data_IF_902966071027
#
_entry.id   IF_902966071027
#
_cell.length_a   1.000
_cell.length_b   1.000
_cell.length_c   1.000
_cell.angle_alpha   90.00
_cell.angle_beta   90.00
_cell.angle_gamma   90.00
#
_symmetry.space_group_name_H-M   'P 1'
#
loop_
_entity.id
_entity.type
_entity.pdbx_description
1 polymer ?
#
# COMPACT_ATOMS: atom_id res chain seq x y z
N UNK A 1 44.68 13.91 0.57
CA UNK A 1 44.39 12.83 0.42
C UNK A 1 42.90 12.31 -0.52
N UNK A 2 42.68 12.12 -1.80
CA UNK A 2 42.14 12.04 -2.79
C UNK A 2 41.09 10.72 -1.78
N UNK A 3 40.14 10.94 -1.40
CA UNK A 3 38.91 9.80 -1.63
C UNK A 3 38.26 9.62 -2.93
N UNK A 4 39.05 8.31 -3.59
CA UNK A 4 38.53 7.87 -4.78
C UNK A 4 36.81 8.32 -4.45
N UNK A 5 36.30 8.62 -4.87
CA UNK A 5 34.68 8.95 -5.34
C UNK A 5 34.15 7.51 -6.07
N UNK A 6 34.37 6.41 -5.54
CA UNK A 6 33.62 5.00 -5.76
C UNK A 6 32.30 5.11 -6.29
N UNK A 7 31.85 5.23 -7.66
CA UNK A 7 30.58 5.65 -8.11
C UNK A 7 29.81 4.74 -7.29
N UNK A 8 28.88 5.08 -6.55
CA UNK A 8 27.48 3.82 -6.23
C UNK A 8 26.59 3.22 -7.20
N UNK A 9 27.01 1.99 -7.36
CA UNK A 9 26.10 1.53 -7.88
C UNK A 9 25.04 1.01 -7.31
N UNK A 10 23.69 1.38 -7.99
CA UNK A 10 22.24 1.02 -7.22
C UNK A 10 21.85 -0.56 -7.65
N UNK A 11 21.77 -1.18 -7.09
CA UNK A 11 21.94 -2.71 -7.08
C UNK A 11 19.60 -2.91 -7.36
N UNK A 12 19.60 -3.50 -8.39
CA UNK A 12 18.09 -3.78 -8.31
C UNK A 12 17.31 -4.94 -7.27
N UNK A 13 16.10 -4.41 -7.33
CA UNK A 13 15.79 -5.30 -6.11
C UNK A 13 15.96 -7.05 -5.76
N UNK A 14 16.20 -7.31 -7.44
CA UNK A 14 16.34 -8.73 -7.87
C UNK A 14 17.56 -9.34 -7.02
N UNK A 15 18.40 -8.69 -6.99
CA UNK A 15 19.79 -8.67 -6.53
C UNK A 15 19.49 -8.95 -4.70
N UNK A 16 18.68 -8.75 -3.93
CA UNK A 16 18.55 -8.97 -2.54
C UNK A 16 17.90 -10.10 -2.57
N UNK A 17 17.01 -10.87 -3.28
CA UNK A 17 16.02 -11.46 -2.67
C UNK A 17 16.17 -13.31 -2.26
N UNK A 18 17.68 -13.93 -2.44
CA UNK A 18 18.54 -14.76 -1.80
C UNK A 18 19.16 -14.94 -0.65
N UNK A 19 18.93 -13.36 0.13
CA UNK A 19 19.58 -13.00 1.07
C UNK A 19 18.98 -13.62 2.52
N UNK A 20 19.54 -14.37 3.26
CA UNK A 20 19.15 -15.06 4.52
C UNK A 20 19.44 -14.10 5.61
N UNK A 21 18.79 -13.12 6.12
CA UNK A 21 18.75 -12.35 7.03
C UNK A 21 18.08 -12.98 8.02
N UNK A 22 18.59 -12.80 9.51
CA UNK A 22 17.87 -13.24 10.92
C UNK A 22 16.81 -12.46 10.68
N UNK A 23 15.62 -12.74 11.35
CA UNK A 23 14.23 -11.94 11.29
C UNK A 23 14.51 -10.41 12.34
N UNK A 24 15.16 -10.63 13.53
CA UNK A 24 15.58 -9.42 14.33
C UNK A 24 16.51 -8.65 13.57
N UNK A 25 17.62 -8.76 12.38
CA UNK A 25 18.25 -7.97 11.76
C UNK A 25 17.37 -7.33 10.93
N UNK A 26 16.28 -7.86 10.69
CA UNK A 26 15.25 -7.49 9.78
C UNK A 26 14.36 -6.64 10.23
N UNK A 27 14.31 -6.40 11.40
CA UNK A 27 13.06 -5.62 12.33
C UNK A 27 13.87 -4.41 12.51
N UNK A 28 15.30 -4.90 12.84
CA UNK A 28 15.95 -3.23 13.68
C UNK A 28 16.27 -2.27 12.50
N UNK A 29 16.60 -3.04 11.19
CA UNK A 29 16.87 -1.97 10.13
C UNK A 29 15.69 -1.89 9.69
N UNK A 30 14.58 -2.09 9.34
CA UNK A 30 12.72 -1.86 9.42
C UNK A 30 12.65 -0.40 10.18
N UNK A 31 13.11 -0.96 11.29
CA UNK A 31 13.62 0.52 12.66
C UNK A 31 14.22 1.51 12.37
N UNK A 32 15.11 1.52 12.07
CA UNK A 32 16.51 2.58 10.80
C UNK A 32 15.95 3.11 10.08
N UNK A 33 15.42 2.52 9.56
CA UNK A 33 14.46 3.18 8.51
C UNK A 33 13.59 3.62 8.06
N UNK A 34 12.86 3.44 9.53
CA UNK A 34 11.62 4.27 9.87
C UNK A 34 10.46 3.81 8.70
N UNK A 35 10.00 2.34 8.60
CA UNK A 35 9.14 1.64 8.10
C UNK A 35 7.97 1.18 8.88
N UNK A 36 8.06 1.43 10.21
CA UNK A 36 7.41 1.28 11.13
C UNK A 36 6.56 2.72 11.86
N UNK A 37 7.19 3.22 11.61
CA UNK A 37 6.41 4.82 11.56
C UNK A 37 5.26 5.11 11.10
N UNK A 38 4.80 5.70 11.62
CA UNK A 38 3.60 6.55 11.12
C UNK A 38 4.61 8.20 10.14
N UNK A 39 5.28 8.44 10.77
CA UNK A 39 6.31 9.53 10.37
C UNK A 39 6.74 9.24 8.72
N UNK A 40 6.38 11.00 8.16
CA UNK A 40 6.60 10.66 6.33
C UNK A 40 8.15 11.21 6.29
N UNK A 41 9.01 11.84 7.66
CA UNK A 41 10.28 12.04 7.76
C UNK A 41 11.59 11.13 7.84
N UNK A 42 11.14 10.01 7.18
CA UNK A 42 11.44 8.84 7.53
C UNK A 42 12.67 8.36 5.96
N UNK A 43 13.83 7.82 5.86
CA UNK A 43 14.34 7.47 4.90
C UNK A 43 13.59 6.37 4.03
N UNK A 44 13.07 5.70 5.02
CA UNK A 44 11.85 5.00 3.61
C UNK A 44 11.17 5.41 3.35
N UNK A 45 10.07 6.83 3.55
CA UNK A 45 9.37 7.45 2.41
C UNK A 45 10.23 7.76 1.62
N UNK A 46 12.04 9.06 1.65
CA UNK A 46 12.36 9.61 1.34
C UNK A 46 12.99 8.46 -0.35
N UNK A 47 12.93 7.15 0.20
CA UNK A 47 13.38 6.55 -0.95
C UNK A 47 12.51 6.28 -1.84
N UNK A 48 10.86 6.33 -1.65
CA UNK A 48 10.08 6.01 -2.63
C UNK A 48 10.15 7.24 -3.59
N UNK A 49 10.37 8.54 -3.46
CA UNK A 49 10.97 9.34 -4.33
C UNK A 49 11.76 9.05 -5.11
N UNK A 50 13.39 8.34 -4.36
CA UNK A 50 14.36 7.92 -5.37
C UNK A 50 14.10 6.76 -6.05
N UNK A 51 13.09 5.95 -5.82
CA UNK A 51 13.03 4.76 -6.29
C UNK A 51 11.84 4.96 -7.55
N UNK A 52 10.97 6.35 -7.46
CA UNK A 52 10.61 6.64 -8.39
C UNK A 52 11.32 7.12 -9.57
N UNK A 53 12.15 8.49 -9.30
CA UNK A 53 13.48 8.97 -10.26
C UNK A 53 14.33 7.77 -10.49
N UNK A 54 14.84 6.52 -10.15
CA UNK A 54 16.22 5.95 -10.19
C UNK A 54 15.73 4.64 -10.80
N UNK A 55 14.09 4.03 -10.76
CA UNK A 55 13.74 3.12 -11.07
C UNK A 55 12.52 2.35 -11.89
N UNK A 56 12.03 3.71 -12.04
CA UNK A 56 10.74 3.53 -13.31
C UNK A 56 11.00 4.21 -14.61
N UNK A 57 10.51 3.79 -15.64
CA UNK A 57 10.31 4.67 -17.16
C UNK A 57 10.24 6.37 -16.92
N UNK A 58 10.65 6.50 -16.90
CA UNK A 58 10.40 8.36 -17.48
C UNK A 58 9.10 8.88 -18.10
N UNK A 59 8.48 7.94 -18.38
CA UNK A 59 6.87 8.41 -18.88
C UNK A 59 5.90 7.49 -17.40
N UNK A 60 6.74 6.73 -16.23
CA UNK A 60 5.82 6.67 -15.50
C UNK A 60 5.93 8.10 -14.40
N UNK A 61 7.52 7.87 -14.62
CA UNK A 61 7.66 9.08 -13.44
C UNK A 61 7.27 10.34 -13.48
N UNK A 62 7.13 10.80 -14.68
CA UNK A 62 5.75 12.10 -14.91
C UNK A 62 4.26 11.79 -15.00
N UNK A 63 4.04 10.65 -14.29
CA UNK A 63 2.66 10.14 -14.27
C UNK A 63 2.37 9.49 -12.83
N UNK A 64 2.96 9.18 -11.92
CA UNK A 64 2.73 8.55 -10.78
C UNK A 64 3.25 9.28 -9.34
N UNK A 65 2.63 9.43 -8.94
CA UNK A 65 2.71 10.62 -7.71
C UNK A 65 2.35 9.74 -6.32
N UNK A 66 3.27 9.22 -5.55
CA UNK A 66 3.00 8.79 -3.85
C UNK A 66 2.81 9.83 -2.95
N UNK A 67 1.77 9.58 -2.03
CA UNK A 67 1.46 10.04 -0.65
C UNK A 67 1.06 9.04 0.32
N UNK A 68 1.33 9.37 1.26
CA UNK A 68 1.01 8.96 2.82
C UNK A 68 0.14 10.15 3.09
N UNK A 69 -0.72 9.08 3.98
CA UNK A 69 -1.76 9.68 4.29
C UNK A 69 -2.15 8.79 5.97
N UNK A 70 -2.56 9.78 6.92
CA UNK A 70 -2.71 9.23 8.17
C UNK A 70 -3.86 9.12 8.68
N UNK A 71 -4.69 8.07 9.10
CA UNK A 71 -6.20 8.03 9.11
C UNK A 71 -6.03 7.50 10.95
N UNK A 72 -6.74 8.25 11.47
CA UNK A 72 -7.17 7.95 12.52
C UNK A 72 -8.55 6.91 12.56
N UNK A 73 -8.51 5.57 12.65
CA UNK A 73 -9.92 4.44 11.70
C UNK A 73 -10.46 4.54 13.23
N UNK A 74 -10.12 4.61 14.46
CA UNK A 74 -10.77 4.75 15.36
C UNK A 74 -11.90 5.72 15.56
N UNK A 75 -11.51 6.94 15.61
CA UNK A 75 -11.94 8.30 15.57
C UNK A 75 -13.34 8.60 14.09
N UNK A 76 -12.72 8.09 13.05
CA UNK A 76 -13.54 8.16 11.98
C UNK A 76 -14.38 7.03 12.10
N UNK A 77 -14.10 6.07 12.30
CA UNK A 77 -15.56 4.91 12.58
C UNK A 77 -16.57 5.28 13.37
N UNK A 78 -16.62 6.54 14.43
CA UNK A 78 -17.46 6.91 15.38
C UNK A 78 -18.53 8.07 14.26
N UNK A 79 -17.91 8.23 13.42
CA UNK A 79 -18.43 9.29 12.50
C UNK A 79 -19.42 8.55 11.13
N UNK A 80 -18.68 7.05 11.06
CA UNK A 80 -19.28 6.27 9.69
C UNK A 80 -20.94 6.32 10.10
N UNK A 81 -21.36 6.14 10.78
CA UNK A 81 -23.06 6.79 9.97
C UNK A 81 -23.38 7.90 10.44
N UNK A 82 -22.92 9.06 10.66
CA UNK A 82 -23.13 10.21 10.50
C UNK A 82 -22.74 11.05 9.21
N UNK A 83 -23.08 11.23 7.98
CA UNK A 83 -22.71 11.91 7.23
C UNK A 83 -21.79 13.06 7.21
N UNK A 84 -22.72 13.89 7.59
CA UNK A 84 -22.23 15.14 8.13
C UNK A 84 -20.84 15.30 8.52
N UNK A 85 -20.74 14.79 9.72
CA UNK A 85 -19.66 14.36 10.33
C UNK A 85 -18.74 13.87 9.39
N UNK A 86 -19.22 12.50 8.97
CA UNK A 86 -17.85 12.05 8.01
C UNK A 86 -16.69 13.30 6.88
N UNK A 87 -17.67 13.93 6.30
CA UNK A 87 -17.30 14.85 5.63
C UNK A 87 -16.83 16.11 5.86
N UNK A 88 -17.03 16.57 7.23
CA UNK A 88 -16.50 17.65 8.17
C UNK A 88 -15.30 17.04 8.35
N UNK A 89 -14.87 15.81 9.09
CA UNK A 89 -13.78 15.25 9.22
C UNK A 89 -13.05 14.76 8.17
N UNK A 90 -13.12 14.50 7.24
CA UNK A 90 -12.67 14.54 5.55
C UNK A 90 -11.43 15.90 5.38
N UNK A 91 -12.68 16.86 5.32
CA UNK A 91 -12.32 17.94 5.08
C UNK A 91 -10.57 18.79 5.60
N UNK A 92 -10.96 18.31 6.88
CA UNK A 92 -9.53 18.23 7.54
C UNK A 92 -8.32 17.47 7.76
N UNK A 93 -8.02 15.87 6.74
CA UNK A 93 -7.20 15.34 6.70
C UNK A 93 -6.17 15.99 5.57
N UNK A 94 -4.91 15.52 5.92
CA UNK A 94 -3.78 16.24 5.16
C UNK A 94 -2.93 15.27 4.90
N UNK A 95 -2.14 15.31 3.70
CA UNK A 95 -1.34 14.08 3.24
C UNK A 95 0.43 14.74 3.41
N UNK A 96 1.33 13.99 3.43
CA UNK A 96 2.22 13.89 3.56
C UNK A 96 3.09 13.51 2.30
N UNK A 97 4.02 14.52 1.51
CA UNK A 97 4.48 14.29 0.03
C UNK A 97 6.10 14.86 -0.33
N UNK A 98 7.18 14.26 -0.80
CA UNK A 98 7.85 14.58 -0.61
C UNK A 98 8.15 15.53 -1.64
N UNK A 99 9.06 16.83 -1.47
CA UNK A 99 9.16 17.58 -2.57
C UNK A 99 10.91 17.58 -3.01
N UNK A 100 11.48 18.71 -4.28
CA UNK A 100 12.53 18.83 -4.11
C UNK A 100 13.58 18.88 -3.15
N UNK A 101 14.56 18.57 -3.22
CA UNK A 101 15.74 18.18 -1.70
C UNK A 101 15.16 17.18 -0.67
N UNK A 102 13.93 16.42 -0.92
CA UNK A 102 13.54 15.25 0.40
C UNK A 102 13.05 15.94 1.25
N UNK A 103 12.83 17.34 1.35
CA UNK A 103 11.60 17.72 2.39
C UNK A 103 10.46 17.34 2.28
N UNK A 104 9.86 17.22 3.34
CA UNK A 104 8.40 16.78 3.15
C UNK A 104 7.39 18.55 3.96
N UNK A 105 6.22 17.98 3.02
CA UNK A 105 5.48 18.97 3.43
C UNK A 105 3.81 18.23 3.29
N UNK A 106 3.41 18.87 4.83
CA UNK A 106 1.81 18.77 4.93
C UNK A 106 1.09 19.10 4.10
N UNK A 107 0.59 18.84 3.02
CA UNK A 107 -0.93 19.40 2.69
C UNK A 107 -2.20 19.05 2.35
N UNK A 108 -3.32 19.84 2.35
CA UNK A 108 -4.79 19.12 2.60
C UNK A 108 -5.11 17.98 1.47
N UNK A 109 -5.51 16.84 1.65
CA UNK A 109 -5.60 15.88 0.78
C UNK A 109 -6.11 16.12 -0.23
N UNK A 110 -7.57 16.56 -0.24
CA UNK A 110 -8.57 16.95 -1.01
C UNK A 110 -8.05 17.87 -1.92
N UNK A 111 -7.23 18.64 -1.75
CA UNK A 111 -6.84 19.92 -2.60
C UNK A 111 -5.35 19.06 -3.37
N UNK A 112 -4.99 18.40 -2.61
CA UNK A 112 -3.12 18.07 -3.41
C UNK A 112 -4.00 16.92 -4.21
N UNK A 113 -5.13 15.91 -4.35
CA UNK A 113 -5.64 15.06 -5.06
C UNK A 113 -6.58 15.75 -6.57
N UNK A 114 -6.94 17.20 -6.30
CA UNK A 114 -7.51 18.09 -7.32
C UNK A 114 -6.59 17.91 -8.08
N UNK A 115 -5.47 18.51 -7.65
CA UNK A 115 -4.01 18.96 -8.45
C UNK A 115 -3.59 17.85 -9.45
N UNK A 116 -3.70 16.95 -8.66
CA UNK A 116 -2.84 15.86 -9.53
C UNK A 116 -4.09 14.97 -10.34
N UNK A 117 -5.05 15.19 -10.19
CA UNK A 117 -6.35 15.00 -11.14
C UNK A 117 -6.31 15.71 -12.39
N UNK A 118 -6.06 16.50 -11.71
CA UNK A 118 -6.42 17.71 -13.29
C UNK A 118 -5.20 17.69 -14.32
N UNK A 119 -4.00 16.68 -13.61
CA UNK A 119 -2.98 16.54 -14.44
C UNK A 119 -2.86 15.30 -14.85
N UNK A 120 -4.25 14.48 -14.46
CA UNK A 120 -4.54 13.35 -15.16
C UNK A 120 -3.45 12.14 -14.77
N UNK A 121 -2.51 12.42 -13.93
CA UNK A 121 -1.61 11.76 -12.85
C UNK A 121 -2.13 10.19 -12.36
N UNK A 122 -2.03 9.61 -11.74
CA UNK A 122 -2.12 8.04 -11.45
C UNK A 122 -1.62 8.43 -9.76
N UNK A 123 -2.40 8.35 -8.69
CA UNK A 123 -2.04 8.49 -7.31
C UNK A 123 -2.16 7.15 -6.89
N UNK A 124 -0.76 6.97 -5.97
CA UNK A 124 -0.51 6.29 -5.26
C UNK A 124 -0.89 6.45 -3.60
N UNK A 125 -1.77 6.24 -2.99
CA UNK A 125 -2.11 6.49 -1.50
C UNK A 125 -1.63 5.23 -0.58
N UNK A 126 -0.41 5.62 0.54
CA UNK A 126 -0.41 5.31 1.73
C UNK A 126 -1.20 5.54 2.45
N UNK A 127 -2.20 4.86 3.26
CA UNK A 127 -2.94 4.90 3.86
C UNK A 127 -2.25 4.11 5.26
N UNK A 128 -2.19 4.86 6.25
CA UNK A 128 -1.92 4.52 7.49
C UNK A 128 -2.94 4.51 8.58
N UNK A 129 -3.19 3.34 8.82
CA UNK A 129 -4.79 3.40 9.64
C UNK A 129 -4.31 3.08 11.16
N UNK A 130 -4.81 4.24 11.13
CA UNK A 130 -3.76 3.96 13.25
C UNK A 130 -5.22 3.65 14.19
N UNK A 131 -5.16 2.53 14.92
CA UNK A 131 -5.95 1.81 16.10
C UNK A 131 -6.96 1.31 14.75
N UNK A 132 -6.35 0.03 13.62
CA UNK A 132 -7.05 -0.37 12.77
C UNK A 132 -7.28 -1.79 13.51
N UNK A 133 -8.33 -2.28 13.63
CA UNK A 133 -8.43 -3.71 14.29
C UNK A 133 -8.09 -4.10 15.78
N UNK A 134 -7.90 -3.01 16.37
CA UNK A 134 -6.94 -2.98 17.65
C UNK A 134 -8.87 -2.99 18.94
N UNK A 135 -8.61 -4.19 19.48
CA UNK A 135 -9.63 -4.86 20.55
C UNK A 135 -8.45 -4.44 21.71
N UNK A 136 -9.12 -3.53 22.39
CA UNK A 136 -7.92 -2.50 24.22
C UNK A 136 -6.90 -3.51 24.82
N UNK A 137 -6.92 -4.81 24.29
CA UNK A 137 -6.23 -5.75 24.89
C UNK A 137 -5.07 -5.65 24.55
N UNK A 138 -4.90 -5.31 22.96
CA UNK A 138 -3.72 -5.58 22.37
C UNK A 138 -3.45 -3.62 21.93
N UNK A 139 -3.91 -2.61 22.67
CA UNK A 139 -3.90 -1.63 22.57
C UNK A 139 -2.30 -1.08 22.77
N UNK A 140 -1.69 -1.61 24.00
CA UNK A 140 0.04 -1.77 24.30
C UNK A 140 0.53 -2.14 23.36
N UNK A 141 0.33 -2.82 22.20
CA UNK A 141 1.29 -3.83 21.64
C UNK A 141 1.03 -3.79 19.87
N UNK A 142 -0.11 -2.88 19.21
CA UNK A 142 -0.08 -2.86 17.78
C UNK A 142 0.27 -1.27 17.34
N UNK A 143 0.93 -1.84 16.66
CA UNK A 143 1.72 -0.70 15.86
C UNK A 143 0.71 -0.87 14.38
N UNK A 144 0.58 0.72 14.20
CA UNK A 144 0.10 1.38 12.69
C UNK A 144 -0.04 0.42 11.22
N UNK A 145 -1.39 -0.08 10.97
CA UNK A 145 -1.74 -0.63 9.83
C UNK A 145 -1.79 -0.07 8.52
N UNK A 146 -0.66 -0.17 7.34
CA UNK A 146 -0.64 0.26 6.27
C UNK A 146 -1.26 -0.57 5.15
N UNK A 147 -2.40 0.37 4.00
CA UNK A 147 -2.93 0.13 3.31
C UNK A 147 -2.86 0.71 2.15
N UNK A 148 -3.41 0.51 1.42
CA UNK A 148 -2.90 1.00 -0.35
C UNK A 148 -4.26 1.24 -0.81
N UNK A 149 -4.01 2.58 -1.71
CA UNK A 149 -4.97 3.02 -2.37
C UNK A 149 -4.73 3.48 -3.48
N UNK A 150 -5.09 3.21 -4.73
CA UNK A 150 -4.48 3.64 -6.00
C UNK A 150 -5.88 4.60 -6.90
N UNK A 151 -4.94 5.82 -7.32
CA UNK A 151 -6.14 6.26 -8.26
C UNK A 151 -5.94 5.99 -9.44
N UNK A 152 -6.56 5.68 -10.48
CA UNK A 152 -6.30 4.85 -11.65
C UNK A 152 -7.49 5.91 -13.14
N UNK A 153 -6.71 6.85 -13.59
CA UNK A 153 -7.26 7.62 -14.80
C UNK A 153 -7.81 6.89 -15.83
N UNK A 154 -9.08 7.24 -15.93
CA UNK A 154 -9.83 6.55 -17.28
C UNK A 154 -10.04 7.15 -18.17
N UNK A 155 -9.91 8.59 -17.71
CA UNK A 155 -9.75 9.65 -19.37
C UNK A 155 -11.24 10.56 -18.96
N UNK A 156 -11.42 11.61 -19.61
CA UNK A 156 -12.32 12.50 -19.76
C UNK A 156 -12.96 12.76 -18.07
N UNK A 157 -11.83 13.12 -17.29
CA UNK A 157 -12.43 13.50 -16.19
C UNK A 157 -12.53 12.38 -15.17
N UNK A 158 -12.39 10.98 -15.34
CA UNK A 158 -12.89 9.82 -14.84
C UNK A 158 -12.15 9.09 -14.66
N UNK A 159 -12.07 8.64 -13.26
CA UNK A 159 -11.46 8.30 -12.37
C UNK A 159 -11.87 6.71 -11.46
N UNK A 160 -11.03 6.02 -11.41
CA UNK A 160 -11.00 4.39 -10.47
C UNK A 160 -10.44 4.78 -9.43
N UNK A 161 -11.00 4.27 -8.12
CA UNK A 161 -10.52 4.15 -6.94
C UNK A 161 -10.24 2.70 -6.43
N UNK A 162 -9.40 2.19 -6.47
CA UNK A 162 -8.86 0.81 -5.89
C UNK A 162 -8.00 0.39 -4.39
N UNK A 163 -8.95 0.04 -3.85
CA UNK A 163 -8.41 -0.12 -2.09
C UNK A 163 -7.38 -1.81 -2.11
N UNK A 164 -7.02 -1.70 -1.43
CA UNK A 164 -6.24 -2.87 -1.13
C UNK A 164 -5.61 -3.14 0.60
N UNK A 165 -5.78 -3.95 1.18
CA UNK A 165 -5.57 -4.51 2.60
C UNK A 165 -4.86 -5.86 2.62
N UNK A 166 -3.98 -5.42 2.75
CA UNK A 166 -3.16 -6.91 2.95
C UNK A 166 -3.76 -8.48 3.42
N UNK A 167 -4.49 -8.00 4.56
CA UNK A 167 -5.26 -9.22 5.14
C UNK A 167 -6.55 -9.90 3.85
N UNK A 168 -7.12 -9.20 3.13
CA UNK A 168 -7.55 -9.61 1.70
C UNK A 168 -8.66 -10.28 2.13
N UNK A 169 -9.29 -11.34 1.35
CA UNK A 169 -10.71 -11.67 2.12
C UNK A 169 -10.92 -11.77 3.29
N UNK A 170 -10.22 -11.91 4.42
CA UNK A 170 -10.41 -11.65 5.72
C UNK A 170 -10.90 -10.62 6.09
N UNK A 171 -10.80 -9.18 5.44
CA UNK A 171 -11.28 -8.34 5.86
C UNK A 171 -13.10 -7.97 5.92
N UNK A 172 -13.50 -9.21 5.11
CA UNK A 172 -15.23 -9.27 4.70
C UNK A 172 -15.75 -9.93 5.77
N UNK A 173 -14.88 -10.26 7.33
CA UNK A 173 -15.76 -10.46 8.16
C UNK A 173 -15.22 -9.47 9.54
N UNK A 174 -14.96 -8.24 9.09
CA UNK A 174 -14.79 -7.41 9.47
C UNK A 174 -15.65 -6.17 9.29
N UNK A 175 -16.88 -6.53 9.80
CA UNK A 175 -18.20 -5.54 9.60
C UNK A 175 -18.60 -4.76 11.04
N UNK A 176 -17.83 -4.89 11.86
CA UNK A 176 -18.11 -4.65 13.23
C UNK A 176 -17.11 -3.69 13.72
N UNK A 177 -17.65 -2.55 15.00
CA UNK A 177 -16.65 -1.83 15.76
C UNK A 177 -17.10 -2.20 17.31
N UNK A 178 -16.26 -1.95 17.92
CA UNK A 178 -16.24 -2.69 19.38
C UNK A 178 -15.65 -1.48 20.22
N UNK A 179 -16.60 -0.67 20.70
CA UNK A 179 -16.52 0.24 21.58
C UNK A 179 -16.24 -0.19 23.25
N UNK A 180 -15.33 0.11 24.34
CA UNK A 180 -15.80 -0.19 25.54
C UNK A 180 -15.29 1.19 25.76
N UNK A 181 -16.48 1.11 27.26
CA UNK A 181 -16.26 2.53 27.80
C UNK A 181 -16.02 1.81 29.18
N UNK A 182 -15.86 0.70 29.73
CA UNK A 182 -15.31 0.13 30.76
C UNK A 182 -14.81 -1.46 30.98
N UNK A 183 -14.02 -1.71 31.89
CA UNK A 183 -13.92 -3.62 31.78
C UNK A 183 -14.62 -3.99 31.70
N UNK A 184 -16.31 -3.55 31.81
CA UNK A 184 -17.10 -4.47 31.43
C UNK A 184 -18.47 -4.09 30.89
N UNK A 185 -18.00 -2.89 30.20
CA UNK A 185 -19.05 -1.86 29.30
C UNK A 185 -18.45 -2.02 28.03
N UNK A 186 -18.65 -2.93 27.37
CA UNK A 186 -18.65 -2.74 25.32
C UNK A 186 -19.56 -2.67 25.02
N UNK A 187 -19.56 -1.70 23.72
CA UNK A 187 -21.13 -1.58 22.92
C UNK A 187 -20.20 -2.01 21.37
N UNK A 188 -20.81 -2.98 21.08
CA UNK A 188 -20.60 -3.56 19.19
C UNK A 188 -21.07 -2.55 18.63
N UNK A 189 -21.12 -1.84 17.96
CA UNK A 189 -21.81 -1.48 16.23
C UNK A 189 -21.19 -2.01 15.54
N UNK A 190 -22.67 -3.39 14.94
CA UNK A 190 -22.33 -3.86 13.52
C UNK A 190 -22.99 -3.26 12.36
N UNK A 191 -22.20 -2.96 11.45
CA UNK A 191 -22.31 -2.46 9.69
C UNK A 191 -23.20 -4.06 8.93
N UNK A 192 -23.19 -3.34 8.25
CA UNK A 192 -24.32 -4.50 6.87
C UNK A 192 -22.97 -4.91 5.75
N UNK A 193 -21.74 -4.07 5.96
CA UNK A 193 -20.67 -4.18 4.94
C UNK A 193 -19.40 -4.06 5.69
N UNK A 194 -18.03 -4.47 5.09
CA UNK A 194 -16.94 -4.17 6.01
C UNK A 194 -16.67 -2.68 5.97
N UNK A 195 -16.09 -2.62 7.17
CA UNK A 195 -15.86 -1.42 7.68
C UNK A 195 -14.84 -0.29 6.59
N UNK A 196 -14.04 -1.61 6.19
CA UNK A 196 -12.75 -0.35 5.41
C UNK A 196 -13.34 -0.13 4.05
N UNK A 197 -14.59 -1.14 3.67
CA UNK A 197 -15.51 -0.69 2.04
C UNK A 197 -16.26 0.45 2.71
N UNK A 198 -16.65 0.79 4.18
CA UNK A 198 -17.69 1.62 3.94
C UNK A 198 -16.69 2.98 4.34
N UNK A 199 -15.54 3.19 4.79
CA UNK A 199 -14.90 3.70 5.06
C UNK A 199 -14.42 4.61 3.15
N UNK A 200 -13.85 4.09 2.62
CA UNK A 200 -13.74 4.31 0.91
C UNK A 200 -14.48 4.87 0.31
N UNK A 201 -15.86 4.22 0.74
CA UNK A 201 -16.73 4.87 0.04
C UNK A 201 -17.56 6.01 0.47
N UNK A 202 -17.30 6.12 1.87
CA UNK A 202 -17.88 7.96 2.34
C UNK A 202 -16.48 8.81 1.92
N UNK A 203 -15.51 8.07 1.88
CA UNK A 203 -14.08 9.36 1.38
C UNK A 203 -14.17 9.51 -0.24
N UNK A 204 -14.90 8.44 -1.24
CA UNK A 204 -14.32 8.56 -2.56
C UNK A 204 -15.97 9.57 -2.58
N UNK A 205 -16.81 9.55 -2.01
CA UNK A 205 -18.24 10.44 -2.13
C UNK A 205 -17.70 11.63 -2.10
N UNK A 206 -16.94 12.25 -0.63
CA UNK A 206 -16.35 12.86 -0.25
C UNK A 206 -15.62 13.93 -1.29
N UNK A 207 -14.23 13.07 -2.20
CA UNK A 207 -14.14 13.50 -3.02
C UNK A 207 -14.92 13.82 -4.19
N UNK A 208 -16.10 13.47 -4.02
CA UNK A 208 -16.58 13.24 -6.10
C UNK A 208 -17.60 14.68 -5.60
N UNK A 209 -18.25 15.31 -3.94
CA UNK A 209 -19.05 16.09 -3.74
C UNK A 209 -18.02 17.51 -4.29
N UNK A 210 -16.64 17.59 -3.22
CA UNK A 210 -15.82 18.86 -2.85
C UNK A 210 -15.05 18.93 -4.03
N UNK A 211 -14.33 17.90 -5.09
CA UNK A 211 -13.51 18.27 -5.85
C UNK A 211 -13.74 19.76 -6.56
N UNK A 212 -12.93 20.21 -6.95
CA UNK A 212 -12.82 21.74 -7.67
C UNK A 212 -12.89 21.22 -9.62
N UNK A 213 -12.50 20.05 -9.44
CA UNK A 213 -11.81 19.98 -11.16
C UNK A 213 -13.03 19.35 -12.11
N UNK A 214 -14.49 19.05 -10.97
CA UNK A 214 -15.06 17.44 -11.85
C UNK A 214 -14.95 16.51 -12.03
N UNK A 215 -14.39 16.07 -11.13
CA UNK A 215 -13.57 15.05 -11.68
C UNK A 215 -14.57 13.41 -10.93
N UNK A 216 -14.91 12.75 -11.58
CA UNK A 216 -15.45 11.30 -11.05
C UNK A 216 -15.11 10.34 -10.80
N UNK A 217 -14.97 10.18 -9.17
CA UNK A 217 -13.78 8.76 -9.12
C UNK A 217 -15.53 7.76 -8.69
N UNK A 218 -14.96 6.70 -9.43
CA UNK A 218 -15.46 5.45 -9.30
C UNK A 218 -15.16 4.56 -8.15
N UNK A 219 -15.69 4.09 -6.85
CA UNK A 219 -15.43 2.88 -5.90
C UNK A 219 -16.54 2.42 -5.80
N UNK A 220 -16.99 0.81 -5.24
CA UNK A 220 -17.81 0.52 -5.17
C UNK A 220 -17.18 -0.24 -4.37
N UNK A 221 -16.48 -1.58 -3.79
CA UNK A 221 -16.46 -1.65 -2.77
C UNK A 221 -16.53 -3.69 -2.88
N UNK A 222 -16.80 -3.83 -4.31
CA UNK A 222 -16.40 -5.50 -4.42
C UNK A 222 -15.10 -5.86 -5.55
N UNK A 223 -14.96 -7.16 -5.48
CA UNK A 223 -13.91 -7.49 -6.19
C UNK A 223 -13.37 -6.84 -7.12
N UNK A 224 -13.57 -5.76 -8.07
CA UNK A 224 -13.60 -4.95 -9.15
C UNK A 224 -12.30 -3.97 -8.36
N UNK A 225 -12.60 -3.10 -7.55
CA UNK A 225 -12.06 -2.20 -7.14
C UNK A 225 -11.30 -2.66 -5.34
N UNK A 226 -11.49 -3.80 -4.87
CA UNK A 226 -11.26 -4.37 -3.01
C UNK A 226 -10.59 -5.25 -3.34
N UNK A 227 -9.14 -5.10 -2.73
CA UNK A 227 -8.57 -6.89 -2.72
C UNK A 227 -9.37 -7.72 -1.88
N UNK A 228 -9.60 -8.79 -2.13
CA UNK A 228 -10.40 -9.64 -1.71
C UNK A 228 -9.80 -11.10 -1.93
N UNK A 229 -8.32 -11.15 -2.42
CA UNK A 229 -7.54 -12.32 -2.43
C UNK A 229 -7.17 -12.83 -1.31
N UNK A 230 -5.83 -13.55 -1.47
CA UNK A 230 -5.19 -14.29 -0.30
C UNK A 230 -4.88 -13.38 0.78
N UNK A 231 -4.98 -13.59 1.82
CA UNK A 231 -4.20 -13.00 3.18
C UNK A 231 -2.64 -13.27 2.94
N UNK A 232 -2.04 -11.54 2.33
CA UNK A 232 -0.45 -11.80 2.04
C UNK A 232 0.08 -11.82 3.78
N UNK A 233 -0.76 -11.60 4.93
CA UNK A 233 0.10 -11.36 6.00
C UNK A 233 0.11 -13.12 6.96
N UNK A 234 -0.57 -13.79 6.06
CA UNK A 234 -1.08 -15.14 6.34
C UNK A 234 0.40 -15.49 7.36
N UNK A 235 0.23 -15.27 8.76
CA UNK A 235 1.42 -16.34 9.72
C UNK A 235 2.57 -15.21 10.00
N UNK A 236 1.89 -13.84 9.90
CA UNK A 236 2.60 -12.67 10.22
C UNK A 236 2.39 -12.31 12.03
N UNK A 237 3.16 -12.98 12.73
CA UNK A 237 2.66 -13.24 13.93
C UNK A 237 3.89 -11.64 14.57
N UNK A 238 4.25 -11.13 13.87
CA UNK A 238 5.45 -9.82 13.94
C UNK A 238 5.03 -8.66 13.78
N UNK A 239 4.16 -8.27 13.47
CA UNK A 239 3.53 -7.04 12.71
C UNK A 239 4.11 -6.56 11.35
N UNK A 240 5.10 -7.51 10.44
CA UNK A 240 5.88 -7.49 9.38
C UNK A 240 4.82 -6.67 8.08
N UNK A 241 3.87 -6.77 8.09
CA UNK A 241 3.20 -6.52 7.07
C UNK A 241 3.10 -4.90 6.60
N UNK A 242 3.68 -3.84 7.44
CA UNK A 242 3.82 -2.56 6.27
C UNK A 242 4.18 -3.05 5.52
N UNK A 243 5.54 -3.87 4.89
CA UNK A 243 6.01 -3.66 3.67
C UNK A 243 5.33 -3.70 2.48
N UNK A 244 3.98 -4.09 2.84
CA UNK A 244 3.35 -4.68 1.73
C UNK A 244 3.14 -3.62 0.44
N UNK A 245 2.42 -2.26 1.10
CA UNK A 245 1.92 -1.46 0.35
C UNK A 245 3.61 -0.46 -0.33
N UNK A 246 4.34 -0.77 -0.13
CA UNK A 246 5.58 -0.43 -0.43
C UNK A 246 6.57 -1.05 -1.69
N UNK A 247 5.57 -2.23 -1.54
CA UNK A 247 6.17 -3.17 -2.61
C UNK A 247 4.90 -3.02 -4.07
N UNK A 248 3.67 -3.15 -3.18
CA UNK A 248 2.71 -2.28 -4.76
C UNK A 248 3.40 -1.11 -5.23
N UNK A 249 3.83 -0.28 -4.27
CA UNK A 249 4.46 0.89 -4.81
C UNK A 249 4.92 0.54 -5.93
N UNK A 250 6.24 -0.02 -6.19
CA UNK A 250 7.76 -0.72 -6.59
C UNK A 250 7.13 -1.02 -7.37
N UNK A 251 5.86 -2.14 -7.81
CA UNK A 251 5.50 -2.81 -8.50
C UNK A 251 4.65 -1.92 -9.63
N UNK A 252 4.01 -1.25 -9.13
CA UNK A 252 3.16 -0.71 -10.04
C UNK A 252 4.03 0.41 -10.77
N UNK A 253 4.83 1.51 -10.53
CA UNK A 253 5.74 2.37 -11.34
C UNK A 253 6.43 1.14 -12.14
N UNK A 254 7.27 0.21 -11.61
CA UNK A 254 7.52 -0.67 -12.69
C UNK A 254 7.36 -1.33 -13.50
N UNK A 255 6.22 -1.85 -13.31
CA UNK A 255 5.46 -2.20 -14.19
C UNK A 255 4.06 -1.76 -14.97
N UNK A 256 4.36 -0.47 -14.42
CA UNK A 256 2.85 0.20 -15.04
C UNK A 256 2.67 -0.19 -16.77
N UNK A 257 3.69 -0.11 -17.26
CA UNK A 257 3.49 -0.15 -19.14
C UNK A 257 3.70 -1.43 -19.43
N UNK A 258 4.48 -2.09 -18.86
CA UNK A 258 4.94 -3.34 -18.90
C UNK A 258 4.75 -4.63 -18.09
N UNK A 259 4.74 -5.63 -18.72
CA UNK A 259 4.08 -6.76 -17.93
C UNK A 259 4.97 -6.93 -16.49
N UNK A 260 4.58 -8.00 -15.92
CA UNK A 260 5.19 -8.59 -14.31
C UNK A 260 6.07 -9.48 -14.88
N UNK A 261 6.07 -10.07 -16.19
CA UNK A 261 6.98 -11.23 -16.56
C UNK A 261 7.19 -11.04 -18.01
N UNK A 262 8.67 -11.26 -18.30
CA UNK A 262 9.26 -10.75 -19.61
C UNK A 262 8.88 -11.54 -20.36
N UNK A 263 9.16 -12.72 -19.72
CA UNK A 263 8.83 -14.29 -20.25
C UNK A 263 7.34 -14.83 -20.65
N UNK A 264 6.73 -13.89 -20.15
CA UNK A 264 5.33 -14.78 -20.12
C UNK A 264 4.86 -13.63 -20.22
N UNK A 265 3.73 -13.49 -21.12
CA UNK A 265 2.30 -12.55 -21.63
C UNK A 265 1.18 -12.61 -20.82
N UNK A 266 1.04 -13.66 -20.15
CA UNK A 266 0.47 -13.77 -18.94
C UNK A 266 -0.02 -12.82 -17.93
N UNK A 267 1.36 -12.18 -17.63
CA UNK A 267 1.32 -11.61 -16.37
C UNK A 267 1.38 -9.62 -17.12
N UNK A 268 0.19 -9.75 -17.67
CA UNK A 268 0.19 -8.27 -18.15
C UNK A 268 0.33 -7.20 -17.14
N UNK A 269 0.42 -6.17 -17.84
CA UNK A 269 0.85 -4.57 -17.14
C UNK A 269 0.10 -3.81 -16.49
N UNK A 270 0.57 -3.74 -15.12
CA UNK A 270 -0.47 -2.86 -14.04
C UNK A 270 -1.27 -2.18 -14.38
N UNK A 271 -1.36 -1.30 -15.55
CA UNK A 271 -2.00 -0.12 -16.74
C UNK A 271 -2.91 -1.32 -16.62
N UNK A 272 -3.22 -2.22 -17.56
CA UNK A 272 -3.79 -3.07 -18.11
C UNK A 272 -5.17 -3.96 -16.68
N UNK A 273 -4.52 -3.97 -15.99
CA UNK A 273 -5.21 -5.02 -14.93
C UNK A 273 -6.31 -3.82 -14.10
N UNK A 274 -5.31 -2.85 -13.61
CA UNK A 274 -5.93 -1.92 -12.81
C UNK A 274 -7.45 -1.49 -13.23
N UNK A 275 -7.52 -0.92 -15.00
CA UNK A 275 -8.30 -0.63 -15.90
C UNK A 275 -9.69 -1.36 -16.20
N UNK A 276 -8.86 -2.33 -15.80
CA UNK A 276 -9.85 -4.04 -16.07
C UNK A 276 -10.60 -4.79 -15.33
N UNK A 277 -9.89 -3.92 -14.14
CA UNK A 277 -10.65 -4.48 -12.55
C UNK A 277 -10.26 -5.83 -12.56
N UNK A 278 -8.85 -6.23 -12.27
CA UNK A 278 -7.97 -7.10 -12.40
C UNK A 278 -7.56 -7.43 -11.04
N UNK A 279 -7.56 -6.25 -10.24
CA UNK A 279 -7.20 -5.54 -8.77
C UNK A 279 -6.42 -7.09 -8.19
N UNK A 280 -7.09 -7.88 -7.92
CA UNK A 280 -6.53 -9.21 -7.17
C UNK A 280 -5.02 -9.77 -8.51
N UNK A 281 -5.12 -9.97 -9.79
CA UNK A 281 -4.31 -10.50 -10.06
C UNK A 281 -3.30 -9.48 -10.43
N UNK A 282 -3.47 -7.65 -10.34
CA UNK A 282 -2.29 -7.06 -9.80
C UNK A 282 -1.50 -7.03 -8.68
N UNK A 283 -2.39 -7.48 -7.45
CA UNK A 283 -1.69 -7.65 -6.15
C UNK A 283 -1.24 -8.91 -6.25
N UNK A 284 -1.17 -9.93 -6.73
CA UNK A 284 -0.92 -11.39 -6.83
C UNK A 284 0.18 -11.18 -7.82
N UNK A 285 0.62 -10.38 -8.97
CA UNK A 285 1.77 -10.65 -9.88
C UNK A 285 2.55 -9.21 -8.60
N UNK A 286 2.27 -8.68 -8.14
CA UNK A 286 3.48 -7.88 -7.62
C UNK A 286 4.16 -8.89 -6.20
N UNK A 287 4.09 -10.00 -6.34
CA UNK A 287 4.56 -11.13 -5.40
C UNK A 287 4.84 -12.49 -6.24
N UNK A 288 4.57 -13.02 -7.00
CA UNK A 288 5.11 -13.48 -7.68
C UNK A 288 6.62 -14.08 -7.69
N UNK A 289 7.18 -13.13 -8.11
CA UNK A 289 8.78 -13.14 -7.87
C UNK A 289 9.29 -13.49 -6.40
N UNK A 290 8.83 -13.28 -5.23
CA UNK A 290 8.86 -13.78 -4.02
C UNK A 290 9.03 -15.44 -3.54
N UNK A 291 8.24 -15.90 -4.23
CA UNK A 291 7.99 -17.61 -4.08
C UNK A 291 7.71 -18.39 -5.16
N UNK A 292 8.41 -19.43 -5.30
CA UNK A 292 8.53 -20.01 -6.12
C UNK A 292 7.32 -21.21 -6.61
N UNK A 293 6.37 -21.35 -5.63
CA UNK A 293 5.55 -22.30 -5.37
C UNK A 293 4.17 -20.93 -5.99
N UNK A 294 4.38 -19.81 -5.59
CA UNK A 294 2.99 -18.81 -5.99
C UNK A 294 3.22 -18.69 -6.92
N UNK A 295 4.26 -18.41 -7.80
CA UNK A 295 4.84 -17.71 -9.28
C UNK A 295 3.79 -19.06 -10.19
N UNK A 296 4.49 -20.42 -10.01
CA UNK A 296 3.89 -21.66 -10.61
C UNK A 296 2.06 -21.77 -10.17
N UNK A 297 1.75 -21.18 -9.36
CA UNK A 297 0.53 -21.60 -9.15
C UNK A 297 -0.45 -20.19 -9.94
N UNK A 298 0.03 -19.23 -9.80
CA UNK A 298 -0.41 -17.87 -10.43
C UNK A 298 -0.44 -18.28 -12.06
N UNK A 299 0.87 -19.01 -12.90
CA UNK A 299 0.96 -19.64 -14.35
C UNK A 299 0.14 -20.60 -14.95
N UNK A 300 -0.13 -21.65 -13.94
CA UNK A 300 -0.84 -22.88 -14.01
C UNK A 300 -2.11 -22.76 -13.72
N UNK A 301 -2.76 -22.15 -12.90
CA UNK A 301 -4.03 -22.49 -12.61
C UNK A 301 -4.81 -21.25 -13.11
N UNK A 302 -6.32 -21.45 -14.18
CA UNK A 302 -7.09 -20.59 -14.88
C UNK A 302 -7.96 -19.91 -14.02
N UNK A 303 -8.25 -20.91 -13.15
CA UNK A 303 -9.36 -20.78 -12.62
C UNK A 303 -9.55 -20.06 -11.26
N UNK A 304 -10.63 -18.69 -10.93
CA UNK A 304 -9.92 -18.04 -10.03
C UNK A 304 -10.21 -18.76 -8.84
N UNK A 305 -11.41 -19.36 -8.41
CA UNK A 305 -11.98 -19.63 -6.86
C UNK A 305 -10.63 -21.07 -6.67
N UNK A 306 -10.30 -21.95 -7.55
CA UNK A 306 -9.06 -22.93 -7.33
C UNK A 306 -7.58 -22.36 -7.17
N UNK A 307 -7.32 -21.17 -7.67
CA UNK A 307 -5.93 -20.23 -7.82
C UNK A 307 -6.10 -19.98 -6.37
N UNK A 308 -7.07 -19.48 -6.15
CA UNK A 308 -6.96 -18.66 -4.47
C UNK A 308 -7.02 -19.31 -3.48
N UNK A 309 -7.77 -20.90 -3.57
CA UNK A 309 -7.51 -21.65 -2.52
C UNK A 309 -6.30 -22.19 -2.64
N UNK A 310 -5.41 -22.50 -3.80
CA UNK A 310 -4.27 -23.26 -3.86
C UNK A 310 -2.57 -22.01 -3.39
N UNK A 311 -3.19 -20.61 -3.99
CA UNK A 311 -2.53 -19.74 -3.00
C UNK A 311 -2.43 -19.50 -1.64
N UNK A 312 -3.79 -19.58 -1.03
CA UNK A 312 -3.84 -19.45 0.68
C UNK A 312 -3.35 -20.81 0.92
N UNK A 313 -3.21 -22.04 0.66
CA UNK A 313 -2.52 -23.41 1.04
C UNK A 313 -0.85 -23.03 0.91
N UNK A 314 -1.00 -22.89 0.10
CA UNK A 314 0.80 -22.23 -0.01
C UNK A 314 1.30 -20.69 0.48
N UNK A 315 0.88 -20.05 1.21
CA UNK A 315 0.62 -18.74 2.35
C UNK A 315 0.94 -19.85 3.98
N UNK A 316 -0.44 -20.28 4.04
CA UNK A 316 -0.39 -20.85 4.84
C UNK A 316 0.82 -22.38 5.47
N UNK A 317 1.58 -23.00 4.21
CA UNK A 317 2.56 -23.70 4.59
C UNK A 317 3.83 -23.27 4.29
N UNK A 318 3.80 -21.84 3.73
CA UNK A 318 5.17 -20.92 4.61
C UNK A 318 5.56 -20.20 5.48
N UNK A 319 4.02 -20.08 6.22
CA UNK A 319 3.96 -19.34 7.52
C UNK A 319 4.39 -17.80 7.27
N UNK A 320 5.19 -17.67 8.15
CA UNK A 320 6.34 -16.42 8.72
C UNK A 320 7.51 -16.48 7.50
N UNK A 321 7.47 -17.54 6.50
CA UNK A 321 8.92 -17.52 5.44
C UNK A 321 8.27 -16.68 4.40
N UNK A 322 7.19 -16.54 3.78
CA UNK A 322 7.22 -16.00 2.85
C UNK A 322 6.89 -13.97 3.20
N UNK A 323 6.43 -13.55 4.39
CA UNK A 323 6.38 -12.40 4.71
C UNK A 323 7.64 -11.56 4.84
N UNK A 324 8.74 -12.74 5.67
CA UNK A 324 9.88 -12.52 5.85
C UNK A 324 10.94 -12.35 4.79
N UNK A 325 10.71 -13.25 3.64
CA UNK A 325 11.78 -12.89 2.42
C UNK A 325 11.33 -11.95 1.93
N UNK A 326 10.02 -11.91 1.48
CA UNK A 326 9.53 -10.52 0.84
C UNK A 326 10.29 -9.38 1.57
N UNK A 327 10.08 -9.13 3.21
CA UNK A 327 10.57 -7.92 4.27
C UNK A 327 12.02 -7.60 3.94
N UNK A 328 12.91 -8.88 4.32
CA UNK A 328 14.50 -8.71 4.09
C UNK A 328 14.67 -8.25 2.68
N UNK A 329 13.76 -8.57 1.43
CA UNK A 329 14.48 -8.58 0.35
C UNK A 329 14.16 -7.05 0.00
N UNK A 330 13.00 -6.49 0.77
CA UNK A 330 12.60 -4.85 0.28
C UNK A 330 13.24 -4.12 1.12
N UNK A 331 13.31 -4.24 2.32
CA UNK A 331 14.14 -3.70 3.16
C UNK A 331 15.26 -3.66 2.83
N UNK A 332 16.26 -4.49 2.37
CA UNK A 332 17.55 -4.45 2.06
C UNK A 332 18.10 -3.62 0.84
N UNK A 333 16.90 -3.52 -0.02
CA UNK A 333 17.16 -2.99 -1.24
C UNK A 333 16.54 -1.38 -0.99
N UNK A 334 15.81 -1.11 -0.22
CA UNK A 334 15.75 0.57 0.32
C UNK A 334 17.30 0.75 1.07
N UNK A 335 17.26 0.10 1.70
CA UNK A 335 18.28 0.30 3.07
C UNK A 335 19.90 0.15 2.24
N UNK A 336 20.13 0.04 0.81
CA UNK A 336 21.44 0.00 0.33
C UNK A 336 21.71 1.71 -0.20
N UNK A 337 23.31 1.61 0.42
CA UNK A 337 24.00 2.82 0.50
C UNK A 337 23.69 3.51 -0.50
N UNK A 338 23.27 3.55 -1.65
CA UNK A 338 22.89 4.37 -3.10
C UNK A 338 21.86 5.22 -2.51
N UNK A 339 20.83 4.59 -2.06
CA UNK A 339 19.71 5.56 -1.59
C UNK A 339 19.99 6.49 -0.46
N UNK A 340 20.73 5.64 0.27
CA UNK A 340 20.90 6.36 1.58
C UNK A 340 21.73 7.58 1.76
N UNK A 341 22.87 7.39 0.89
CA UNK A 341 24.00 8.10 0.51
C UNK A 341 23.37 9.63 0.00
N UNK A 342 22.24 9.24 -1.08
CA UNK A 342 21.52 10.43 -1.76
C UNK A 342 20.99 10.84 -0.71
N UNK A 343 20.06 10.49 -0.30
CA UNK A 343 19.17 11.50 1.17
C UNK A 343 20.35 12.18 2.18
N UNK A 344 21.42 11.32 2.43
CA UNK A 344 22.45 12.15 2.98
C UNK A 344 23.12 13.51 2.84
N UNK A 345 23.25 13.20 1.33
CA UNK A 345 23.62 14.40 0.81
C UNK A 345 23.40 15.54 0.46
N UNK A 346 21.63 15.57 0.45
CA UNK A 346 20.99 16.79 0.42
C UNK A 346 20.46 17.20 1.30
N UNK A 347 20.81 17.07 2.49
CA UNK A 347 21.02 18.16 3.82
C UNK A 347 22.78 18.74 4.23
#
# INVERSE_FOLDING_TARGET
>A
MFKLNKKLNMFPLQHYRKKKNKLYYILKKSDDLGFCDMDSDTPAFKTMKLIRENCFDKRVQSKLEYLSVNIDFRECMYFLTDEKKMLEWFENIECEIAYDGFDIYTVNLLEHIDDLMSENKIVYMFINLDGYGVDQEEEEYYSCHGVSGIFVPLGNGKYKFNYINSHGKSMKTTDYLEHRFSSTRVKKIQFKEPVDVLLMRSFTKFINKNNSINAHVSYKGNELDTYYGVNLQCGDDHGICFIIPFILYYYLGNNYYKPFDKKNDLFSSASKLLKQNRIMDFVHYSFIDFHPEFKSIMMNCVLINERLALLRLCLEKSGFRFVKDITNTFVSFIGQSYFQKKIIDSY
#
